data_IF_035730144361
#
_entry.id   IF_035730144361
#
_cell.length_a   1.000
_cell.length_b   1.000
_cell.length_c   1.000
_cell.angle_alpha   90.00
_cell.angle_beta   90.00
_cell.angle_gamma   90.00
#
_symmetry.space_group_name_H-M   'P 1'
#
loop_
_entity.id
_entity.type
_entity.pdbx_description
1 polymer ?
#
# COMPACT_ATOMS: atom_id res chain seq x y z
N UNK A 1 -77.49 46.37 41.59
CA UNK A 1 -76.59 46.58 42.99
C UNK A 1 -75.06 46.09 42.53
N UNK A 2 -74.36 47.30 43.32
CA UNK A 2 -73.65 48.52 42.86
C UNK A 2 -72.13 48.44 42.30
N UNK A 3 -71.67 48.93 41.56
CA UNK A 3 -70.72 49.84 42.24
C UNK A 3 -69.21 49.30 42.12
N UNK A 4 -68.24 49.84 41.46
CA UNK A 4 -67.83 51.60 41.98
C UNK A 4 -66.36 51.17 41.01
N UNK A 5 -66.32 52.29 40.36
CA UNK A 5 -65.00 53.43 40.53
C UNK A 5 -63.71 53.15 40.80
N UNK A 6 -63.03 53.10 40.06
CA UNK A 6 -61.51 53.59 40.19
C UNK A 6 -60.42 54.08 39.03
N UNK A 7 -60.65 55.59 39.06
CA UNK A 7 -59.61 56.23 38.25
C UNK A 7 -58.17 56.06 38.30
N UNK A 8 -56.91 56.21 38.07
CA UNK A 8 -55.87 56.13 38.40
C UNK A 8 -55.35 57.12 37.52
N UNK A 9 -54.85 58.04 38.11
CA UNK A 9 -53.79 58.66 37.36
C UNK A 9 -52.59 58.62 36.54
N UNK A 10 -52.12 59.03 36.10
CA UNK A 10 -50.65 59.10 35.16
C UNK A 10 -49.46 59.80 36.30
N UNK A 11 -48.98 59.02 36.48
CA UNK A 11 -47.67 59.37 36.84
C UNK A 11 -46.85 59.45 36.41
N UNK A 12 -46.28 60.42 35.57
CA UNK A 12 -45.17 60.97 34.86
C UNK A 12 -44.09 60.86 35.92
N UNK A 13 -43.47 59.43 35.38
CA UNK A 13 -41.53 59.29 36.49
C UNK A 13 -40.55 60.12 35.21
N UNK A 14 -39.70 61.02 35.82
CA UNK A 14 -39.13 61.62 35.24
C UNK A 14 -37.45 60.64 35.33
N UNK A 15 -36.65 60.79 34.41
CA UNK A 15 -36.08 59.15 34.08
C UNK A 15 -34.29 60.00 34.92
N UNK A 16 -34.29 59.57 36.18
CA UNK A 16 -32.97 58.97 36.56
C UNK A 16 -31.98 59.26 35.64
N UNK A 17 -31.13 60.11 35.78
CA UNK A 17 -29.68 60.77 35.32
C UNK A 17 -28.63 59.74 35.42
N UNK A 18 -28.69 58.92 36.63
CA UNK A 18 -27.60 58.14 36.78
C UNK A 18 -27.76 56.42 36.15
N UNK A 19 -28.84 56.17 35.29
CA UNK A 19 -28.98 55.14 34.76
C UNK A 19 -28.37 54.95 33.40
N UNK A 20 -27.49 55.40 32.91
CA UNK A 20 -26.50 55.77 31.58
C UNK A 20 -26.24 54.13 31.74
N UNK A 21 -26.91 53.02 30.72
CA UNK A 21 -27.10 52.20 30.75
C UNK A 21 -25.28 51.63 29.92
N UNK A 22 -24.47 51.29 31.06
CA UNK A 22 -23.39 50.04 30.44
C UNK A 22 -23.85 49.05 29.22
N UNK A 23 -23.75 49.77 28.15
CA UNK A 23 -24.43 48.84 27.19
C UNK A 23 -23.36 47.27 27.31
N UNK A 24 -23.98 46.43 27.48
CA UNK A 24 -23.57 44.45 26.89
C UNK A 24 -23.23 44.98 26.05
N UNK A 25 -21.86 45.10 25.51
CA UNK A 25 -20.96 44.57 24.26
C UNK A 25 -21.84 43.49 23.77
N UNK A 26 -22.97 44.02 22.44
CA UNK A 26 -23.44 43.35 21.13
C UNK A 26 -22.36 42.21 21.10
N UNK A 27 -22.30 41.14 21.34
CA UNK A 27 -21.39 40.07 20.62
C UNK A 27 -21.59 39.64 19.35
N UNK A 28 -20.91 40.83 18.16
CA UNK A 28 -21.18 40.52 16.78
C UNK A 28 -20.83 38.64 16.27
N UNK A 29 -21.95 38.03 16.20
CA UNK A 29 -21.33 36.98 15.09
C UNK A 29 -20.57 37.11 14.31
N UNK A 30 -20.34 38.16 13.66
CA UNK A 30 -19.38 38.01 12.69
C UNK A 30 -17.96 37.85 13.02
N UNK A 31 -17.59 37.76 14.10
CA UNK A 31 -16.13 38.39 14.47
C UNK A 31 -15.84 36.69 14.57
N UNK A 32 -16.69 36.12 15.66
CA UNK A 32 -16.93 34.30 16.22
C UNK A 32 -16.22 33.82 14.80
N UNK A 33 -16.48 33.75 13.50
CA UNK A 33 -16.32 33.22 12.10
C UNK A 33 -15.26 32.53 11.68
N UNK A 34 -14.30 34.04 11.71
CA UNK A 34 -12.91 34.07 10.99
C UNK A 34 -11.88 33.46 12.42
N UNK A 35 -11.81 33.73 13.72
CA UNK A 35 -11.55 33.29 14.29
C UNK A 35 -11.96 31.45 14.68
N UNK A 36 -12.80 31.37 14.80
CA UNK A 36 -13.32 29.52 14.98
C UNK A 36 -12.76 29.21 13.78
N UNK A 37 -12.95 29.58 12.74
CA UNK A 37 -12.39 28.22 11.45
C UNK A 37 -10.49 28.91 12.08
N UNK A 38 -10.02 29.74 11.94
CA UNK A 38 -8.36 29.71 12.32
C UNK A 38 -7.86 28.77 13.74
N UNK A 39 -8.90 28.51 14.93
CA UNK A 39 -8.99 27.87 15.81
C UNK A 39 -9.22 26.21 15.48
N UNK A 40 -10.42 25.62 14.91
CA UNK A 40 -10.48 24.51 14.66
C UNK A 40 -9.65 23.96 13.20
N UNK A 41 -9.22 25.18 12.52
CA UNK A 41 -8.12 24.51 11.40
C UNK A 41 -7.00 24.42 12.08
N UNK A 42 -6.37 25.37 13.24
CA UNK A 42 -5.03 24.95 13.77
C UNK A 42 -5.23 24.07 14.77
N UNK A 43 -6.75 23.52 15.42
CA UNK A 43 -6.78 21.82 16.23
C UNK A 43 -6.14 20.72 15.98
N UNK A 44 -5.22 20.19 17.36
CA UNK A 44 -3.98 18.81 17.30
C UNK A 44 -5.30 18.17 16.43
N UNK A 45 -6.27 17.94 16.24
CA UNK A 45 -7.58 17.11 15.84
C UNK A 45 -7.49 17.02 14.26
N UNK A 46 -7.33 18.55 13.81
CA UNK A 46 -7.39 18.47 12.34
C UNK A 46 -5.79 18.40 11.72
N UNK A 47 -4.82 18.86 12.31
CA UNK A 47 -3.55 18.42 12.01
C UNK A 47 -3.30 16.88 11.86
N UNK A 48 -3.97 15.99 12.87
CA UNK A 48 -3.39 14.96 13.06
C UNK A 48 -4.42 14.08 12.05
N UNK A 49 -5.23 14.68 11.46
CA UNK A 49 -6.61 14.10 10.53
C UNK A 49 -5.27 14.42 8.89
N UNK A 50 -5.40 15.62 8.70
CA UNK A 50 -4.39 16.29 7.78
C UNK A 50 -3.26 15.58 7.37
N UNK A 51 -2.39 15.03 8.66
CA UNK A 51 -0.97 14.32 8.60
C UNK A 51 -1.63 12.86 8.52
N UNK A 52 -2.34 12.36 9.03
CA UNK A 52 -2.78 10.83 8.41
C UNK A 52 -3.75 10.71 6.95
N UNK A 53 -4.09 11.68 6.46
CA UNK A 53 -4.61 12.04 5.01
C UNK A 53 -3.48 12.03 3.84
N UNK A 54 -2.46 12.87 4.65
CA UNK A 54 -1.37 13.29 3.64
C UNK A 54 -0.36 11.87 3.51
N UNK A 55 -0.25 11.12 4.43
CA UNK A 55 0.67 9.67 4.69
C UNK A 55 -0.23 8.47 3.43
N UNK A 56 -1.12 8.37 3.87
CA UNK A 56 -2.15 7.61 2.95
C UNK A 56 -2.13 7.66 1.68
N UNK A 57 -1.56 9.37 1.11
CA UNK A 57 -1.68 9.93 -0.34
C UNK A 57 -0.48 9.04 -0.75
N UNK A 58 0.51 9.49 0.31
CA UNK A 58 1.78 9.17 -0.34
C UNK A 58 2.21 7.63 -0.73
N UNK A 59 1.34 7.03 0.08
CA UNK A 59 1.42 5.39 -0.04
C UNK A 59 0.88 4.80 -1.08
N UNK A 60 -0.60 5.80 -1.47
CA UNK A 60 -0.93 4.92 -3.06
C UNK A 60 -0.37 5.73 -3.61
N UNK A 61 0.40 7.07 -3.85
CA UNK A 61 1.57 7.45 -5.27
C UNK A 61 2.53 6.99 -5.23
N UNK A 62 3.18 6.60 -4.27
CA UNK A 62 4.57 5.49 -4.09
C UNK A 62 4.05 3.88 -4.60
N UNK A 63 3.14 3.42 -4.37
CA UNK A 63 2.69 2.10 -4.66
C UNK A 63 2.21 1.98 -5.90
N UNK A 64 1.32 2.63 -6.61
CA UNK A 64 1.16 2.92 -8.01
C UNK A 64 2.68 3.18 -8.89
N UNK A 65 3.60 4.30 -8.40
CA UNK A 65 4.80 4.19 -8.94
C UNK A 65 5.63 3.18 -9.40
N UNK A 66 5.19 2.02 -7.67
CA UNK A 66 6.39 1.30 -7.84
C UNK A 66 5.65 0.07 -8.27
N UNK A 67 4.53 -0.39 -8.16
CA UNK A 67 3.74 -0.91 -9.35
C UNK A 67 4.14 -0.93 -10.95
N UNK A 68 3.84 0.21 -11.60
CA UNK A 68 4.31 0.32 -12.50
C UNK A 68 5.50 0.25 -13.05
N UNK A 69 6.78 0.53 -12.35
CA UNK A 69 8.14 0.11 -12.29
C UNK A 69 8.12 -1.31 -12.49
N UNK A 70 7.62 -2.08 -11.37
CA UNK A 70 7.80 -3.40 -11.49
C UNK A 70 7.03 -4.10 -12.81
N UNK A 71 5.92 -3.07 -13.60
CA UNK A 71 5.74 -3.96 -14.80
C UNK A 71 6.71 -3.56 -16.10
N UNK A 72 7.45 -2.47 -15.68
CA UNK A 72 7.93 -2.25 -16.59
C UNK A 72 9.01 -3.23 -16.82
N UNK A 73 10.00 -3.24 -15.51
CA UNK A 73 11.10 -3.92 -14.99
C UNK A 73 10.88 -5.43 -15.58
N UNK A 74 9.25 -6.32 -15.37
CA UNK A 74 9.11 -7.61 -16.02
C UNK A 74 8.90 -7.69 -17.79
N UNK A 75 9.13 -6.34 -18.61
CA UNK A 75 9.11 -6.43 -19.65
C UNK A 75 10.22 -6.72 -20.12
N UNK A 76 11.80 -6.22 -19.58
CA UNK A 76 12.79 -6.10 -19.65
C UNK A 76 13.46 -7.77 -19.11
N UNK A 77 13.12 -8.78 -19.93
CA UNK A 77 13.60 -10.32 -19.69
C UNK A 77 14.83 -10.43 -20.06
N UNK A 78 15.42 -10.72 -19.07
CA UNK A 78 16.92 -10.71 -18.87
C UNK A 78 17.04 -12.00 -19.56
N UNK A 79 16.25 -13.55 -19.41
CA UNK A 79 16.24 -14.84 -19.86
C UNK A 79 14.99 -15.21 -19.84
N UNK A 80 14.13 -15.73 -20.84
CA UNK A 80 12.66 -16.44 -20.80
C UNK A 80 13.17 -17.94 -21.09
N UNK A 81 12.36 -18.69 -20.33
CA UNK A 81 12.13 -20.03 -20.37
C UNK A 81 11.52 -20.30 -21.40
N UNK A 82 11.09 -21.57 -22.04
CA UNK A 82 9.92 -22.40 -22.28
C UNK A 82 8.92 -22.45 -21.53
N UNK A 83 7.36 -22.13 -22.39
CA UNK A 83 6.23 -21.92 -21.13
C UNK A 83 6.29 -20.78 -20.26
N UNK A 84 7.06 -19.77 -20.24
CA UNK A 84 6.93 -18.54 -19.96
C UNK A 84 7.51 -17.98 -18.44
N UNK A 85 8.31 -18.77 -17.60
CA UNK A 85 9.03 -18.75 -16.61
C UNK A 85 10.07 -17.69 -16.99
N UNK A 86 10.51 -16.71 -16.89
CA UNK A 86 11.13 -15.13 -17.29
C UNK A 86 11.98 -15.19 -15.80
N UNK A 87 13.13 -14.74 -16.17
CA UNK A 87 14.77 -14.28 -14.96
C UNK A 87 14.19 -12.44 -15.43
N UNK A 88 13.46 -11.76 -14.03
CA UNK A 88 13.21 -10.05 -14.75
C UNK A 88 13.62 -9.56 -13.20
N UNK A 89 13.25 -8.21 -13.05
CA UNK A 89 14.01 -7.02 -11.77
C UNK A 89 11.94 -6.84 -11.60
N UNK A 90 11.02 -7.52 -11.62
CA UNK A 90 9.36 -6.99 -11.90
C UNK A 90 9.21 -7.20 -10.44
N UNK A 91 9.78 -8.17 -9.64
CA UNK A 91 9.74 -8.55 -7.92
C UNK A 91 10.25 -7.53 -7.24
N UNK A 92 11.40 -6.46 -7.33
CA UNK A 92 11.90 -5.41 -6.79
C UNK A 92 11.24 -4.61 -6.45
N UNK A 93 10.06 -3.90 -7.13
CA UNK A 93 9.66 -2.51 -6.50
C UNK A 93 8.26 -2.92 -5.52
N UNK A 94 7.88 -4.27 -5.44
CA UNK A 94 7.01 -4.82 -4.88
C UNK A 94 7.30 -5.22 -3.44
N UNK A 95 8.35 -6.31 -3.63
CA UNK A 95 9.33 -5.90 -2.46
C UNK A 95 9.56 -4.67 -1.60
N UNK A 96 10.15 -4.22 -1.97
CA UNK A 96 10.42 -2.78 -1.38
C UNK A 96 8.72 -1.76 -0.80
N UNK A 97 7.96 -1.84 -1.90
CA UNK A 97 6.68 -1.33 -1.44
C UNK A 97 6.36 -2.41 0.02
N UNK A 98 5.95 -3.41 -0.38
CA UNK A 98 5.87 -4.22 1.25
C UNK A 98 6.61 -3.89 2.14
N UNK A 99 7.81 -3.90 2.49
CA UNK A 99 8.59 -3.78 3.30
C UNK A 99 7.92 -2.45 4.13
N UNK A 100 8.19 -1.69 3.22
CA UNK A 100 8.24 0.23 3.58
C UNK A 100 6.75 -0.25 4.25
N UNK A 101 5.66 -0.26 3.26
CA UNK A 101 3.98 -0.06 3.91
C UNK A 101 3.64 -1.28 4.62
N UNK A 102 4.05 -2.32 4.81
CA UNK A 102 3.97 -3.41 5.89
C UNK A 102 3.20 -4.45 4.38
N UNK A 103 2.55 -5.86 5.27
CA UNK A 103 2.49 -6.79 4.59
C UNK A 103 0.56 -6.34 3.65
N UNK A 104 -0.45 -5.85 4.46
CA UNK A 104 -1.53 -5.77 3.98
C UNK A 104 -1.34 -4.90 2.74
N UNK A 105 -0.30 -3.96 2.33
CA UNK A 105 -0.18 -2.85 1.13
C UNK A 105 0.31 -3.29 0.72
N UNK A 106 1.65 -4.24 0.92
CA UNK A 106 2.19 -5.35 -0.25
C UNK A 106 1.62 -6.26 -1.12
N UNK A 107 0.56 -6.57 -0.02
CA UNK A 107 -0.49 -7.76 -1.06
C UNK A 107 -1.02 -7.33 -1.85
N UNK A 108 -2.07 -6.08 -1.28
CA UNK A 108 -2.98 -5.63 -2.55
C UNK A 108 -1.93 -4.91 -3.58
N UNK A 109 -0.61 -4.30 -3.64
CA UNK A 109 0.28 -3.81 -4.59
C UNK A 109 0.50 -5.61 -5.43
N UNK A 110 0.93 -5.97 -4.63
CA UNK A 110 0.73 -7.73 -5.34
C UNK A 110 0.31 -8.05 -6.59
N UNK A 111 -1.25 -8.28 -6.00
CA UNK A 111 -2.28 -8.14 -6.37
C UNK A 111 -2.69 -7.37 -7.77
N UNK A 112 -2.62 -5.57 -7.74
CA UNK A 112 -2.49 -4.98 -8.46
C UNK A 112 -1.36 -5.48 -9.83
N UNK A 113 -0.30 -5.59 -8.95
CA UNK A 113 0.81 -6.16 -10.09
C UNK A 113 -0.03 -7.50 -10.95
N UNK A 114 -0.05 -8.04 -10.32
CA UNK A 114 -0.99 -9.67 -10.75
C UNK A 114 -1.89 -9.35 -11.99
N UNK A 115 -2.83 -8.41 -11.90
CA UNK A 115 -3.96 -8.04 -12.64
C UNK A 115 -3.02 -7.70 -14.54
N UNK A 116 -1.94 -6.63 -14.20
CA UNK A 116 -1.43 -5.89 -14.85
C UNK A 116 -0.40 -7.27 -15.80
N UNK A 117 -0.10 -8.15 -15.16
CA UNK A 117 0.89 -9.24 -15.86
C UNK A 117 -0.68 -10.25 -16.43
N UNK A 118 -1.22 -10.63 -15.88
CA UNK A 118 -2.73 -11.37 -16.87
C UNK A 118 -2.88 -10.03 -18.22
N UNK A 119 -2.83 -8.85 -18.16
CA UNK A 119 -3.20 -7.99 -19.39
C UNK A 119 -1.45 -8.14 -20.18
N UNK A 120 -0.95 -7.77 -19.65
CA UNK A 120 0.45 -7.59 -20.62
C UNK A 120 0.85 -9.10 -20.71
N UNK A 121 0.85 -10.48 -20.08
CA UNK A 121 1.46 -11.48 -20.24
C UNK A 121 1.09 -12.74 -20.30
N UNK A 122 -0.77 -12.44 -19.96
CA UNK A 122 -1.36 -13.31 -20.03
C UNK A 122 -2.06 -14.28 -20.87
N UNK A 123 -1.42 -14.09 -22.23
CA UNK A 123 -1.42 -14.81 -23.57
C UNK A 123 -0.61 -16.58 -23.05
N UNK A 124 0.26 -16.04 -22.17
CA UNK A 124 0.73 -18.10 -22.00
C UNK A 124 -0.21 -18.96 -21.11
N UNK A 125 -1.49 -18.18 -20.19
CA UNK A 125 -2.10 -18.79 -19.40
C UNK A 125 -3.05 -19.96 -20.25
N UNK A 126 -2.76 -21.50 -19.69
CA UNK A 126 -3.76 -22.02 -20.89
C UNK A 126 -5.05 -22.71 -20.23
N UNK A 127 -5.62 -21.76 -19.11
CA UNK A 127 -6.74 -21.93 -18.25
C UNK A 127 -7.07 -20.62 -16.63
N UNK A 128 -7.98 -20.65 -16.67
CA UNK A 128 -8.33 -19.60 -15.68
C UNK A 128 -8.16 -20.24 -14.04
N UNK A 129 -7.46 -21.60 -13.81
CA UNK A 129 -6.61 -21.94 -12.71
C UNK A 129 -4.76 -21.39 -12.86
N UNK A 130 -4.40 -21.53 -14.29
CA UNK A 130 -3.48 -20.56 -14.36
C UNK A 130 -3.18 -19.31 -14.61
N UNK A 131 -4.34 -18.65 -14.54
CA UNK A 131 -4.94 -16.77 -14.30
C UNK A 131 -4.55 -16.75 -12.83
N UNK A 132 -5.28 -17.38 -11.99
CA UNK A 132 -5.62 -17.07 -10.56
C UNK A 132 -4.70 -17.75 -10.30
N UNK A 133 -3.66 -18.72 -10.14
CA UNK A 133 -2.50 -19.69 -9.48
C UNK A 133 -1.40 -18.68 -10.09
N UNK A 134 -1.01 -18.38 -10.88
CA UNK A 134 0.49 -18.24 -11.69
C UNK A 134 0.35 -16.69 -11.76
N UNK A 135 -0.69 -15.69 -11.92
CA UNK A 135 -0.82 -14.46 -12.18
C UNK A 135 -1.39 -13.69 -10.71
N UNK A 136 -2.47 -14.15 -10.39
CA UNK A 136 -3.35 -13.35 -9.31
C UNK A 136 -2.71 -13.87 -8.00
N UNK A 137 -2.83 -15.08 -7.59
CA UNK A 137 -2.19 -15.51 -6.22
C UNK A 137 -0.96 -15.05 -6.03
N UNK A 138 0.31 -15.39 -7.30
CA UNK A 138 1.40 -15.67 -7.01
C UNK A 138 2.13 -14.65 -7.16
N UNK A 139 1.51 -13.42 -7.74
CA UNK A 139 2.50 -11.87 -7.39
C UNK A 139 1.47 -11.29 -6.02
N UNK A 140 0.90 -11.58 -5.87
CA UNK A 140 -0.29 -11.49 -4.47
C UNK A 140 1.07 -11.52 -3.53
N UNK A 141 1.05 -12.56 -3.18
CA UNK A 141 2.14 -13.09 -2.32
C UNK A 141 3.70 -12.92 -2.01
N UNK A 142 3.52 -11.80 -2.78
CA UNK A 142 4.52 -10.79 -2.85
C UNK A 142 4.65 -9.91 -1.80
N UNK A 143 3.69 -9.66 -1.18
CA UNK A 143 3.12 -8.66 -0.41
C UNK A 143 3.61 -9.29 1.16
N UNK A 144 3.98 -10.63 1.11
CA UNK A 144 4.37 -11.29 2.41
C UNK A 144 5.84 -11.07 2.66
N UNK A 145 6.90 -10.31 2.08
CA UNK A 145 7.78 -9.89 2.45
C UNK A 145 7.96 -8.43 3.34
N UNK A 146 6.57 -7.88 3.22
CA UNK A 146 6.01 -6.80 4.54
C UNK A 146 6.31 -7.35 5.62
N UNK A 147 6.44 -9.06 6.00
CA UNK A 147 6.61 -9.10 7.16
C UNK A 147 8.44 -8.57 7.79
N UNK A 148 8.93 -8.39 7.21
CA UNK A 148 10.32 -8.03 7.14
C UNK A 148 10.04 -6.20 7.88
N UNK A 149 9.06 -5.70 7.54
CA UNK A 149 8.95 -4.48 8.14
C UNK A 149 9.79 -4.51 9.13
N UNK A 150 10.18 -3.39 10.01
CA UNK A 150 10.72 -2.63 11.23
C UNK A 150 12.11 -3.07 11.60
N UNK A 151 12.76 -4.23 10.59
CA UNK A 151 13.72 -4.92 11.12
C UNK A 151 15.10 -4.09 10.59
N UNK A 152 16.00 -4.03 11.02
CA UNK A 152 17.27 -3.53 9.91
C UNK A 152 17.77 -4.28 9.10
N UNK A 153 17.42 -5.53 8.82
CA UNK A 153 17.46 -6.52 7.73
C UNK A 153 16.41 -6.44 6.95
N UNK A 154 15.55 -6.12 7.17
CA UNK A 154 14.15 -6.51 6.90
C UNK A 154 13.70 -6.74 5.45
N UNK A 155 14.58 -5.98 4.53
CA UNK A 155 14.63 -5.85 3.06
C UNK A 155 14.71 -7.41 2.55
N UNK A 156 15.71 -7.77 3.27
CA UNK A 156 16.64 -9.04 2.93
C UNK A 156 15.76 -10.07 2.91
N UNK A 157 15.15 -10.14 4.70
CA UNK A 157 14.16 -11.34 5.00
C UNK A 157 13.07 -11.10 4.22
N UNK A 158 12.36 -9.78 3.68
CA UNK A 158 10.83 -10.06 3.31
C UNK A 158 11.36 -10.05 1.46
N UNK A 159 12.42 -10.01 1.08
CA UNK A 159 12.32 -10.86 -0.39
C UNK A 159 12.89 -11.80 -0.21
N UNK A 160 13.23 -12.73 0.85
CA UNK A 160 13.77 -14.12 1.27
C UNK A 160 11.97 -14.88 1.12
N UNK A 161 11.04 -14.37 1.89
CA UNK A 161 10.04 -15.16 2.20
C UNK A 161 8.55 -14.67 0.79
N UNK A 162 9.08 -13.50 0.68
CA UNK A 162 8.05 -13.01 -0.57
C UNK A 162 8.57 -14.20 -1.69
N UNK A 163 9.79 -14.19 -2.56
CA UNK A 163 10.36 -14.94 -3.17
C UNK A 163 9.66 -16.35 -3.41
N UNK A 164 10.21 -16.86 -1.50
CA UNK A 164 9.38 -18.31 -1.44
C UNK A 164 8.43 -18.69 -1.25
N UNK A 165 7.58 -17.94 -0.78
CA UNK A 165 6.08 -17.98 -1.46
C UNK A 165 5.20 -17.66 -2.50
N UNK A 166 6.38 -17.09 -3.38
CA UNK A 166 5.85 -17.28 -5.26
C UNK A 166 5.88 -18.34 -5.90
N UNK A 167 7.48 -18.54 -5.31
CA UNK A 167 7.54 -19.97 -5.93
C UNK A 167 7.08 -21.52 -5.30
N UNK A 168 6.21 -21.50 -4.09
CA UNK A 168 5.42 -22.54 -3.73
C UNK A 168 4.20 -22.22 -4.32
N UNK A 169 3.89 -21.09 -4.79
CA UNK A 169 2.55 -20.98 -5.81
C UNK A 169 3.21 -21.74 -7.28
N UNK A 170 3.77 -20.82 -7.77
CA UNK A 170 4.46 -21.89 -9.22
C UNK A 170 4.79 -22.97 -9.31
N UNK A 171 5.32 -23.46 -8.24
CA UNK A 171 5.41 -25.28 -7.74
C UNK A 171 4.41 -25.73 -8.14
N UNK A 172 3.17 -25.49 -6.96
CA UNK A 172 1.92 -26.26 -6.57
C UNK A 172 1.13 -26.23 -8.52
N UNK A 173 1.34 -25.09 -8.79
CA UNK A 173 0.17 -24.99 -10.30
C UNK A 173 0.97 -25.47 -10.90
N UNK A 174 2.64 -25.41 -11.40
CA UNK A 174 2.85 -26.17 -12.31
C UNK A 174 2.89 -27.69 -12.20
N UNK A 175 2.56 -28.49 -10.93
CA UNK A 175 3.20 -29.32 -10.77
C UNK A 175 1.13 -30.15 -10.84
N UNK A 176 0.62 -29.46 -10.99
CA UNK A 176 -0.83 -29.51 -11.38
C UNK A 176 -1.16 -29.20 -12.58
N UNK A 177 -1.45 -27.75 -12.68
CA UNK A 177 -2.26 -27.04 -13.87
C UNK A 177 -1.36 -27.53 -15.28
N UNK A 178 0.00 -27.46 -14.97
CA UNK A 178 0.69 -27.28 -16.13
C UNK A 178 1.37 -28.85 -16.54
N UNK A 179 0.89 -29.77 -15.50
CA UNK A 179 1.83 -31.03 -15.28
C UNK A 179 1.59 -31.92 -17.28
N UNK A 180 0.57 -31.82 -18.18
CA UNK A 180 0.45 -31.88 -19.41
C UNK A 180 1.45 -31.42 -20.34
N UNK A 181 2.49 -30.51 -19.67
CA UNK A 181 3.08 -29.69 -20.53
C UNK A 181 4.57 -30.56 -20.15
N UNK A 182 5.00 -31.44 -18.92
CA UNK A 182 6.08 -31.59 -18.62
C UNK A 182 6.58 -32.54 -19.92
N UNK A 183 8.09 -32.22 -20.16
CA UNK A 183 9.04 -33.00 -21.26
C UNK A 183 9.47 -34.57 -20.43
N UNK A 184 10.15 -35.29 -21.68
CA UNK A 184 10.51 -36.68 -20.84
C UNK A 184 11.60 -36.06 -20.54
N UNK A 185 12.55 -35.15 -20.68
CA UNK A 185 13.74 -34.86 -19.97
C UNK A 185 14.10 -33.57 -19.87
N UNK A 186 14.74 -32.86 -18.33
CA UNK A 186 15.35 -31.72 -18.42
C UNK A 186 17.02 -31.98 -17.50
N UNK A 187 17.41 -30.51 -18.13
CA UNK A 187 18.61 -30.72 -16.72
C UNK A 187 19.59 -31.88 -17.35
N UNK A 188 19.37 -32.63 -18.59
CA UNK A 188 19.52 -33.74 -19.19
C UNK A 188 19.23 -35.12 -17.91
N UNK A 189 18.08 -34.94 -16.76
CA UNK A 189 17.47 -36.04 -16.39
C UNK A 189 15.79 -36.38 -16.56
N UNK A 190 15.77 -37.35 -16.57
CA UNK A 190 14.63 -38.31 -17.11
C UNK A 190 13.76 -37.51 -16.04
N UNK A 191 12.25 -37.10 -16.40
CA UNK A 191 11.28 -36.58 -15.48
C UNK A 191 10.13 -37.28 -15.35
N UNK A 192 10.28 -37.99 -14.62
CA UNK A 192 9.21 -38.90 -13.96
C UNK A 192 8.14 -38.49 -13.29
N UNK A 193 8.17 -37.11 -12.19
CA UNK A 193 7.30 -36.82 -11.76
C UNK A 193 6.97 -34.96 -12.23
N UNK A 194 5.53 -34.76 -12.51
CA UNK A 194 5.19 -33.23 -12.29
C UNK A 194 5.67 -32.28 -11.27
N UNK A 195 5.71 -33.01 -9.82
CA UNK A 195 6.57 -32.04 -9.19
C UNK A 195 7.72 -31.98 -9.09
N UNK A 196 8.73 -33.07 -9.32
CA UNK A 196 9.76 -32.96 -9.60
C UNK A 196 10.30 -31.63 -10.89
N UNK A 197 9.36 -31.82 -12.02
CA UNK A 197 9.78 -31.00 -12.86
C UNK A 197 9.48 -29.48 -12.46
N UNK A 198 8.19 -29.30 -12.14
CA UNK A 198 8.02 -27.95 -11.82
C UNK A 198 9.06 -27.09 -10.25
N UNK A 199 9.47 -27.87 -9.93
CA UNK A 199 10.28 -27.79 -8.79
C UNK A 199 11.66 -27.42 -9.43
N UNK A 200 12.22 -27.98 -10.63
CA UNK A 200 13.68 -27.63 -10.99
C UNK A 200 13.37 -26.57 -11.71
N UNK A 201 11.40 -26.30 -12.83
CA UNK A 201 11.69 -25.32 -13.64
C UNK A 201 11.46 -24.32 -13.08
N UNK A 202 10.68 -24.13 -12.15
CA UNK A 202 10.30 -22.75 -10.89
C UNK A 202 11.37 -22.63 -10.12
N UNK A 203 12.27 -23.13 -9.64
CA UNK A 203 13.02 -22.87 -8.87
C UNK A 203 14.24 -22.46 -9.41
N UNK A 204 14.24 -23.11 -10.94
CA UNK A 204 15.64 -22.20 -11.39
C UNK A 204 15.63 -20.87 -11.66
N UNK A 205 14.75 -20.35 -12.23
CA UNK A 205 14.24 -18.94 -12.56
C UNK A 205 13.95 -17.80 -11.56
N UNK A 206 13.18 -18.23 -10.53
CA UNK A 206 12.86 -17.85 -9.44
C UNK A 206 13.91 -17.54 -8.30
N UNK A 207 14.95 -18.56 -8.42
CA UNK A 207 15.88 -18.55 -7.34
C UNK A 207 16.71 -17.52 -7.96
N UNK A 208 17.22 -17.53 -9.46
CA UNK A 208 17.78 -15.87 -9.80
C UNK A 208 17.30 -14.76 -9.48
N UNK A 209 16.02 -14.93 -9.69
CA UNK A 209 15.08 -13.79 -9.80
C UNK A 209 15.60 -12.86 -8.26
N UNK A 210 14.94 -13.75 -6.76
CA UNK A 210 15.37 -13.59 -5.37
C UNK A 210 16.79 -13.32 -5.27
N UNK A 211 17.30 -14.02 -6.26
CA UNK A 211 19.40 -13.59 -5.95
C UNK A 211 19.39 -12.25 -6.22
N UNK A 212 19.08 -11.69 -7.99
CA UNK A 212 19.31 -10.77 -8.14
C UNK A 212 18.55 -9.31 -7.73
N UNK A 213 17.55 -9.78 -6.75
CA UNK A 213 16.45 -8.76 -6.06
C UNK A 213 17.83 -8.21 -4.83
N UNK A 214 17.69 -9.75 -4.21
CA UNK A 214 18.82 -9.34 -2.94
C UNK A 214 20.37 -8.70 -3.54
N UNK A 215 20.83 -9.01 -4.03
CA UNK A 215 22.13 -8.00 -4.55
C UNK A 215 21.72 -6.68 -4.99
N UNK A 216 20.74 -6.48 -5.48
CA UNK A 216 20.25 -5.24 -5.83
C UNK A 216 20.14 -4.33 -4.84
N UNK A 217 19.74 -4.76 -3.73
CA UNK A 217 18.94 -3.81 -2.31
C UNK A 217 20.36 -4.19 -1.56
N UNK A 218 21.64 -5.07 -1.59
CA UNK A 218 22.77 -4.93 -1.25
C UNK A 218 23.27 -3.97 -1.42
N UNK A 219 23.37 -3.51 -2.76
CA UNK A 219 23.80 -2.64 -3.59
C UNK A 219 23.37 -1.29 -3.22
N UNK A 220 21.80 -0.70 -3.08
CA UNK A 220 21.58 0.39 -3.07
C UNK A 220 21.36 0.76 -1.36
N UNK A 221 21.22 -0.06 -0.21
CA UNK A 221 21.37 -0.09 0.90
C UNK A 221 22.20 0.62 1.50
N UNK A 222 23.71 1.19 0.96
CA UNK A 222 24.46 2.24 0.98
C UNK A 222 23.54 3.93 1.01
N UNK A 223 23.48 4.32 -0.27
CA UNK A 223 22.43 5.49 -0.93
C UNK A 223 21.36 5.43 -0.52
N UNK A 224 20.58 4.56 -0.19
CA UNK A 224 18.86 4.75 0.00
C UNK A 224 18.84 3.47 1.19
N UNK A 225 19.32 3.40 1.94
CA UNK A 225 19.49 2.79 3.74
C UNK A 225 18.36 3.41 4.16
N UNK A 226 17.86 4.39 4.44
CA UNK A 226 16.62 5.53 5.35
C UNK A 226 15.43 5.01 4.10
N UNK A 227 15.17 5.18 2.73
CA UNK A 227 14.25 4.61 2.29
C UNK A 227 13.98 2.95 2.15
N UNK A 228 15.01 2.05 1.81
CA UNK A 228 14.99 0.83 2.24
C UNK A 228 14.25 0.14 3.22
N UNK A 229 15.07 0.81 4.39
CA UNK A 229 14.24 0.36 5.99
C UNK A 229 12.78 0.71 6.07
N UNK A 230 12.41 2.07 5.63
CA UNK A 230 11.22 2.73 5.72
C UNK A 230 11.61 3.89 7.18
N UNK A 231 12.50 4.19 7.40
CA UNK A 231 13.16 5.01 8.50
C UNK A 231 12.67 6.30 8.26
N UNK A 232 12.67 6.95 7.11
CA UNK A 232 11.72 8.13 6.11
C UNK A 232 10.63 8.56 6.59
N UNK A 233 9.80 7.30 6.73
CA UNK A 233 8.58 7.15 7.21
C UNK A 233 8.20 7.22 8.59
N UNK A 234 8.82 6.92 9.36
CA UNK A 234 9.29 7.04 11.20
C UNK A 234 9.36 8.55 11.69
N UNK A 235 9.45 9.43 11.14
CA UNK A 235 9.77 10.91 11.38
C UNK A 235 8.70 11.75 11.71
N UNK A 236 7.11 11.23 10.88
CA UNK A 236 6.42 12.28 10.75
C UNK A 236 5.72 12.65 12.35
N UNK A 237 6.01 11.90 13.40
CA UNK A 237 6.00 11.72 14.70
C UNK A 237 6.00 12.61 15.98
N UNK A 238 6.82 13.76 15.68
CA UNK A 238 7.54 14.66 16.64
C UNK A 238 6.95 16.08 16.48
#
# INVERSE_FOLDING_TARGET
>A
MPAEKGRNAALTQEPDPDNAGVGTPQKDPSRHGAWGAFFVASSPTNRRNEGMRNRKLQMLCEGAILVALAQILSMLKLWEMPWGGSITLGMLPIFLFAVRWGTRWGLVAGFAYGLLQVMFDGGFAISWQSILGDYLVAFTVLGLAGLGRGREKGIFLGTVLGGAARFVVHWVVGATVWAMYMPDAFFGMTMTSPWLYSLLYNGFYMLIDTLLCLVIFALLLRPMGKYLTGADLRKTTE
#
